data_IF_231122624828
#
_entry.id   IF_231122624828
#
_cell.length_a   1.000
_cell.length_b   1.000
_cell.length_c   1.000
_cell.angle_alpha   90.00
_cell.angle_beta   90.00
_cell.angle_gamma   90.00
#
_symmetry.space_group_name_H-M   'P 1'
#
loop_
_entity.id
_entity.type
_entity.pdbx_description
1 polymer ?
#
# COMPACT_ATOMS: atom_id res chain seq x y z
N UNK A 1 59.51 -15.17 -75.59
CA UNK A 1 59.36 -14.26 -76.47
C UNK A 1 57.87 -13.69 -76.95
N UNK A 2 57.45 -12.90 -75.88
CA UNK A 2 56.90 -11.65 -76.06
C UNK A 2 56.21 -11.48 -77.48
N UNK A 3 54.59 -10.99 -76.88
CA UNK A 3 54.16 -9.53 -76.32
C UNK A 3 52.91 -9.82 -75.83
N UNK A 4 52.03 -9.62 -74.85
CA UNK A 4 50.82 -8.37 -74.83
C UNK A 4 49.61 -8.93 -75.08
N UNK A 5 48.31 -8.73 -74.12
CA UNK A 5 47.38 -7.32 -74.43
C UNK A 5 46.47 -7.70 -73.03
N UNK A 6 46.79 -7.76 -71.64
CA UNK A 6 45.70 -6.11 -71.34
C UNK A 6 44.09 -5.88 -71.53
N UNK A 7 43.27 -6.41 -70.50
CA UNK A 7 42.45 -5.65 -69.71
C UNK A 7 41.91 -5.21 -68.54
N UNK A 8 42.56 -4.08 -68.17
CA UNK A 8 42.02 -3.78 -66.94
C UNK A 8 40.16 -2.89 -66.29
N UNK A 9 39.88 -4.09 -65.48
CA UNK A 9 38.74 -3.41 -65.08
C UNK A 9 38.08 -2.67 -63.96
N UNK A 10 38.67 -1.52 -63.90
CA UNK A 10 38.32 -0.71 -62.56
C UNK A 10 36.98 -1.16 -61.99
N UNK A 11 37.05 -1.07 -60.93
CA UNK A 11 35.74 -1.30 -59.68
C UNK A 11 35.72 -0.32 -58.69
N UNK A 12 34.19 0.59 -59.10
CA UNK A 12 34.09 2.03 -58.38
C UNK A 12 34.10 1.44 -56.79
N UNK A 13 33.79 2.16 -56.05
CA UNK A 13 33.76 2.15 -54.35
C UNK A 13 32.12 2.36 -53.63
N UNK A 14 31.65 1.76 -53.38
CA UNK A 14 30.44 2.74 -52.95
C UNK A 14 29.90 2.20 -51.23
N UNK A 15 30.64 2.74 -50.69
CA UNK A 15 30.40 2.77 -49.27
C UNK A 15 29.19 3.28 -48.45
N UNK A 16 28.05 2.67 -48.58
CA UNK A 16 26.60 3.02 -47.75
C UNK A 16 27.01 2.72 -46.25
N UNK A 17 27.02 3.99 -45.55
CA UNK A 17 27.09 4.22 -44.25
C UNK A 17 25.64 4.15 -44.13
N UNK A 18 24.62 3.19 -43.44
CA UNK A 18 23.71 3.15 -42.71
C UNK A 18 23.93 3.57 -41.35
N UNK A 19 23.09 4.74 -41.50
CA UNK A 19 23.01 5.06 -39.62
C UNK A 19 21.44 4.49 -39.51
N UNK A 20 21.75 3.19 -38.37
CA UNK A 20 21.15 2.30 -37.30
C UNK A 20 20.85 3.17 -36.57
N UNK A 21 19.41 3.81 -36.53
CA UNK A 21 18.90 4.69 -35.26
C UNK A 21 18.21 3.64 -34.56
N UNK A 22 18.99 3.36 -33.70
CA UNK A 22 17.68 2.18 -32.73
C UNK A 22 17.13 3.19 -31.83
N UNK A 23 15.80 3.45 -32.37
CA UNK A 23 14.55 3.85 -31.57
C UNK A 23 14.31 2.72 -30.54
N UNK A 24 14.83 2.63 -28.96
CA UNK A 24 14.39 2.59 -27.93
C UNK A 24 12.67 2.62 -27.82
N UNK A 25 11.43 2.12 -28.39
CA UNK A 25 10.13 1.46 -28.55
C UNK A 25 10.50 1.15 -26.59
N UNK A 26 10.12 1.92 -25.41
CA UNK A 26 9.97 1.97 -24.27
C UNK A 26 8.32 1.62 -24.56
N UNK A 27 8.15 0.24 -24.50
CA UNK A 27 6.91 -0.37 -24.52
C UNK A 27 6.28 -0.04 -22.73
N UNK A 28 5.77 0.81 -22.85
CA UNK A 28 4.93 0.62 -22.10
C UNK A 28 3.53 0.25 -22.32
N UNK A 29 3.58 -0.94 -21.55
CA UNK A 29 2.07 -1.64 -21.24
C UNK A 29 1.51 -1.11 -20.38
N UNK A 30 1.02 -0.30 -21.78
CA UNK A 30 -0.65 0.44 -20.74
C UNK A 30 -1.12 -0.56 -20.55
N UNK A 31 -1.76 -0.66 -19.19
CA UNK A 31 -2.95 -1.73 -18.87
C UNK A 31 -3.83 -0.92 -19.48
N UNK A 32 -5.09 -1.42 -20.21
CA UNK A 32 -6.29 -0.84 -20.39
C UNK A 32 -7.32 -0.76 -18.85
N UNK A 33 -7.98 0.09 -18.62
CA UNK A 33 -8.30 0.23 -17.15
C UNK A 33 -9.93 -0.82 -17.70
N UNK A 34 -10.26 -2.11 -17.01
CA UNK A 34 -11.03 -2.98 -17.40
C UNK A 34 -12.50 -2.56 -16.67
N UNK A 35 -13.56 -2.41 -18.03
CA UNK A 35 -14.74 -1.84 -17.00
C UNK A 35 -14.90 -3.27 -16.11
N UNK A 36 -15.98 -2.26 -15.00
CA UNK A 36 -16.43 -3.25 -14.00
C UNK A 36 -17.32 -4.51 -14.71
N UNK A 37 -16.83 -5.34 -14.97
CA UNK A 37 -17.43 -6.76 -15.22
C UNK A 37 -17.68 -7.58 -14.65
N UNK A 38 -18.28 -7.90 -13.22
CA UNK A 38 -18.04 -8.89 -11.73
C UNK A 38 -17.22 -9.78 -11.85
N UNK A 39 -15.95 -8.87 -12.34
CA UNK A 39 -14.61 -9.97 -12.71
C UNK A 39 -13.70 -9.15 -11.71
N UNK A 40 -14.20 -9.14 -10.27
CA UNK A 40 -13.23 -8.03 -9.07
C UNK A 40 -12.24 -8.60 -8.88
N UNK A 41 -11.76 -10.08 -9.33
CA UNK A 41 -10.59 -10.60 -8.58
C UNK A 41 -9.19 -11.15 -9.42
N UNK A 42 -8.28 -11.19 -9.20
CA UNK A 42 -7.24 -11.49 -10.29
C UNK A 42 -6.32 -12.01 -9.92
N UNK A 43 -5.88 -12.99 -10.69
CA UNK A 43 -5.13 -14.59 -10.16
C UNK A 43 -3.38 -13.38 -10.85
N UNK A 44 -2.26 -13.37 -10.03
CA UNK A 44 -1.45 -12.96 -10.83
C UNK A 44 -0.54 -13.32 -10.16
N UNK A 45 1.17 -13.19 -10.85
CA UNK A 45 2.46 -13.55 -10.39
C UNK A 45 2.78 -12.51 -9.54
N UNK A 46 3.10 -12.45 -8.26
CA UNK A 46 3.79 -11.67 -7.02
C UNK A 46 5.12 -12.28 -6.46
N UNK A 47 5.18 -11.08 -5.50
CA UNK A 47 6.52 -11.61 -4.70
C UNK A 47 6.41 -11.78 -3.14
N UNK A 48 6.40 -13.05 -2.82
CA UNK A 48 6.61 -13.19 -1.39
C UNK A 48 8.41 -12.78 -1.07
N UNK A 49 7.81 -11.94 0.20
CA UNK A 49 9.55 -11.40 0.50
C UNK A 49 10.02 -12.13 2.22
N UNK A 50 11.24 -12.26 1.95
CA UNK A 50 11.79 -13.22 3.13
C UNK A 50 13.22 -12.31 3.40
N UNK A 51 13.08 -12.07 4.90
CA UNK A 51 14.17 -11.83 5.57
C UNK A 51 15.28 -12.65 6.09
N UNK A 52 16.37 -12.53 6.20
CA UNK A 52 17.33 -13.60 7.05
C UNK A 52 17.76 -13.22 8.41
N UNK A 53 17.30 -14.37 8.83
CA UNK A 53 17.61 -14.77 10.86
C UNK A 53 18.51 -15.00 10.96
N UNK A 54 19.99 -15.43 10.61
CA UNK A 54 20.44 -15.96 11.28
C UNK A 54 20.73 -17.18 10.03
N UNK A 55 20.55 -18.11 10.23
CA UNK A 55 20.57 -19.32 8.83
C UNK A 55 19.56 -19.32 7.72
N UNK A 56 18.23 -19.25 8.65
CA UNK A 56 16.94 -19.42 8.13
C UNK A 56 16.25 -17.62 7.51
N UNK A 57 15.68 -18.31 6.34
CA UNK A 57 14.69 -16.94 6.04
C UNK A 57 12.93 -16.99 6.39
N UNK A 58 12.76 -15.59 7.03
CA UNK A 58 11.51 -15.52 7.46
C UNK A 58 10.19 -15.29 6.71
N UNK A 59 9.28 -15.19 6.36
CA UNK A 59 8.15 -14.49 5.50
C UNK A 59 7.92 -13.02 6.67
N UNK A 60 7.97 -12.06 5.34
CA UNK A 60 7.56 -10.89 6.13
C UNK A 60 6.03 -10.92 5.76
N UNK A 61 5.12 -10.64 7.01
CA UNK A 61 3.79 -10.84 7.63
C UNK A 61 3.33 -9.26 8.09
N UNK A 62 4.17 -8.26 7.73
CA UNK A 62 3.84 -6.92 8.34
C UNK A 62 4.82 -5.87 8.16
N UNK A 63 4.73 -4.45 8.34
CA UNK A 63 6.13 -3.50 8.26
C UNK A 63 5.24 -2.34 9.32
N UNK A 64 6.10 -1.93 10.40
CA UNK A 64 6.02 -0.91 11.48
C UNK A 64 7.46 -0.48 11.23
N UNK A 65 7.13 0.87 10.55
CA UNK A 65 8.52 1.99 11.28
C UNK A 65 9.79 1.26 10.80
N UNK A 66 10.02 0.94 9.97
CA UNK A 66 11.29 0.35 9.50
C UNK A 66 11.17 -0.78 10.18
N UNK A 67 10.85 -1.68 10.19
CA UNK A 67 10.75 -2.67 11.24
C UNK A 67 9.56 -3.81 10.55
N UNK A 68 10.05 -5.09 10.49
CA UNK A 68 9.08 -5.89 9.86
C UNK A 68 8.53 -7.20 10.61
N UNK A 69 7.54 -7.20 10.91
CA UNK A 69 6.67 -8.59 11.81
C UNK A 69 7.76 -9.67 10.60
N UNK A 70 7.42 -11.23 11.30
CA UNK A 70 8.15 -12.34 10.53
C UNK A 70 7.24 -13.83 10.87
N UNK A 71 7.11 -14.30 10.25
CA UNK A 71 6.25 -16.16 10.89
C UNK A 71 6.78 -16.60 11.65
N UNK A 72 8.35 -16.32 11.49
CA UNK A 72 8.99 -17.26 12.28
C UNK A 72 9.00 -16.20 13.70
N UNK A 73 8.74 -15.66 14.22
CA UNK A 73 8.94 -14.83 15.44
C UNK A 73 8.34 -13.57 15.74
N UNK A 74 7.93 -13.47 17.16
CA UNK A 74 6.57 -12.24 17.65
C UNK A 74 7.60 -11.08 17.91
N UNK A 75 8.83 -11.16 17.64
CA UNK A 75 9.72 -9.97 17.76
C UNK A 75 9.67 -9.21 15.99
N UNK A 76 9.35 -7.96 16.09
CA UNK A 76 9.98 -7.47 15.23
C UNK A 76 11.23 -7.05 14.75
N UNK A 77 11.84 -6.87 13.66
CA UNK A 77 12.89 -7.07 13.32
C UNK A 77 13.26 -6.29 12.45
N UNK A 78 14.43 -5.64 12.96
CA UNK A 78 15.01 -4.35 11.99
C UNK A 78 15.33 -4.50 10.63
N UNK A 79 14.67 -3.57 9.89
CA UNK A 79 15.17 -3.79 8.25
C UNK A 79 16.90 -3.63 8.08
N UNK A 80 17.36 -2.82 9.32
CA UNK A 80 18.53 -2.03 9.20
C UNK A 80 19.54 -3.25 9.37
N UNK A 81 18.98 -4.53 10.24
CA UNK A 81 19.71 -5.45 10.59
C UNK A 81 20.03 -6.51 9.71
N UNK A 82 19.16 -6.56 8.68
CA UNK A 82 18.43 -7.70 7.47
C UNK A 82 19.94 -7.65 6.78
N UNK A 83 20.60 -8.85 6.97
CA UNK A 83 21.89 -8.99 5.79
C UNK A 83 21.29 -9.40 4.81
N UNK A 84 20.48 -10.15 4.57
CA UNK A 84 20.16 -10.37 3.42
C UNK A 84 18.09 -10.33 3.27
N UNK A 85 17.72 -9.97 1.87
CA UNK A 85 16.41 -10.30 1.47
C UNK A 85 16.20 -10.76 0.61
N UNK A 86 15.46 -12.45 0.38
CA UNK A 86 14.89 -13.21 -0.49
C UNK A 86 13.56 -12.76 -1.44
N UNK A 87 13.27 -12.87 -2.71
CA UNK A 87 12.04 -12.34 -3.58
C UNK A 87 12.02 -13.84 -3.69
N UNK A 88 10.43 -14.64 -3.56
CA UNK A 88 10.08 -15.26 -4.37
C UNK A 88 8.88 -15.35 -5.23
N UNK A 89 8.94 -15.64 -6.06
CA UNK A 89 7.91 -15.39 -7.37
C UNK A 89 6.86 -16.20 -7.05
N UNK A 90 5.78 -16.19 -6.49
CA UNK A 90 4.16 -16.85 -5.72
C UNK A 90 3.63 -16.70 -6.86
N UNK A 91 2.39 -17.26 -7.58
CA UNK A 91 1.24 -17.26 -8.20
C UNK A 91 0.31 -16.81 -6.85
N UNK A 92 -0.26 -15.48 -6.51
CA UNK A 92 -1.27 -14.57 -5.72
C UNK A 92 -2.67 -14.44 -6.54
N UNK A 93 -3.53 -13.55 -5.03
CA UNK A 93 -4.84 -13.90 -5.38
C UNK A 93 -5.23 -12.48 -4.55
N UNK A 94 -5.40 -11.60 -5.63
CA UNK A 94 -6.19 -10.45 -4.64
C UNK A 94 -7.20 -9.61 -5.47
N UNK A 95 -7.55 -8.86 -4.83
CA UNK A 95 -9.55 -8.55 -5.42
C UNK A 95 -8.89 -7.29 -5.67
N UNK A 96 -9.64 -6.50 -6.94
CA UNK A 96 -9.73 -5.19 -7.31
C UNK A 96 -7.97 -4.42 -7.60
N UNK A 97 -7.15 -4.37 -8.87
CA UNK A 97 -6.00 -4.02 -9.21
C UNK A 97 -5.87 -2.65 -8.66
N UNK A 98 -5.11 -2.35 -7.71
CA UNK A 98 -4.77 -0.36 -7.53
C UNK A 98 -4.12 0.00 -8.85
N UNK A 99 -3.93 1.56 -8.67
CA UNK A 99 -3.52 1.95 -9.68
C UNK A 99 -2.46 2.63 -8.81
N UNK A 100 -0.97 2.34 -9.79
CA UNK A 100 0.43 2.72 -9.58
C UNK A 100 0.42 4.17 -10.52
N UNK A 101 0.00 5.12 -10.54
CA UNK A 101 0.58 6.41 -11.54
C UNK A 101 1.50 7.41 -11.17
N UNK A 102 1.99 7.89 -12.08
CA UNK A 102 3.09 8.67 -12.60
C UNK A 102 4.41 8.31 -11.32
N UNK A 103 4.95 7.11 -11.89
CA UNK A 103 6.02 6.88 -10.91
C UNK A 103 7.23 7.35 -11.88
N UNK A 104 7.87 8.04 -10.68
CA UNK A 104 9.14 8.62 -11.30
C UNK A 104 10.46 8.29 -9.97
N UNK A 105 11.70 7.95 -10.35
CA UNK A 105 12.35 8.19 -9.49
C UNK A 105 14.18 9.11 -10.15
N UNK A 106 14.48 9.47 -9.01
CA UNK A 106 15.58 10.69 -9.57
C UNK A 106 16.52 10.56 -8.55
N UNK A 107 18.21 10.55 -8.54
CA UNK A 107 19.04 10.87 -7.52
C UNK A 107 18.84 12.17 -7.33
N UNK A 108 19.02 12.43 -5.81
CA UNK A 108 18.91 13.56 -5.00
C UNK A 108 20.10 13.70 -4.01
N UNK A 109 20.81 14.59 -4.02
CA UNK A 109 21.47 15.04 -2.58
C UNK A 109 20.82 14.18 -1.20
N UNK A 110 21.55 13.51 -0.61
CA UNK A 110 21.30 13.14 0.70
C UNK A 110 21.52 14.08 1.75
N UNK A 111 21.94 15.38 1.30
CA UNK A 111 21.84 16.58 2.27
C UNK A 111 20.58 16.70 3.32
N UNK A 112 21.27 16.25 4.83
CA UNK A 112 19.88 16.02 5.54
C UNK A 112 18.92 17.59 5.08
N UNK A 113 19.66 18.23 4.88
CA UNK A 113 18.47 19.91 4.23
C UNK A 113 17.98 20.04 3.10
N UNK A 114 18.26 19.13 1.97
CA UNK A 114 17.42 19.18 0.93
C UNK A 114 16.20 18.46 0.93
N UNK A 115 16.21 17.13 1.59
CA UNK A 115 14.96 16.38 2.07
C UNK A 115 14.12 16.98 2.72
N UNK A 116 14.79 17.71 3.96
CA UNK A 116 14.16 18.62 5.00
C UNK A 116 13.58 19.94 4.33
N UNK A 117 13.96 20.71 3.86
CA UNK A 117 13.63 21.69 3.14
C UNK A 117 12.68 21.15 1.95
N UNK A 118 12.89 20.64 1.35
CA UNK A 118 11.57 20.01 0.16
C UNK A 118 10.62 19.20 1.57
N UNK A 119 10.99 18.99 2.19
CA UNK A 119 9.46 18.55 3.62
C UNK A 119 8.78 19.74 4.04
N UNK A 120 10.14 20.80 4.38
CA UNK A 120 9.17 22.05 5.11
C UNK A 120 8.35 23.20 4.17
N UNK A 121 9.41 22.65 2.52
CA UNK A 121 8.15 23.63 1.54
C UNK A 121 7.53 22.90 1.34
N UNK A 122 6.98 21.31 1.53
CA UNK A 122 5.77 20.62 1.27
C UNK A 122 4.43 21.21 1.96
N UNK A 123 4.83 20.82 3.73
CA UNK A 123 4.44 21.51 4.44
C UNK A 123 3.84 23.10 4.64
N UNK A 124 4.89 24.29 4.33
CA UNK A 124 4.99 25.07 4.10
C UNK A 124 3.71 25.74 2.71
N UNK A 125 3.47 24.15 2.08
CA UNK A 125 2.98 24.95 0.95
C UNK A 125 1.16 24.26 1.17
N UNK A 126 1.04 23.26 2.31
CA UNK A 126 0.09 22.89 2.81
C UNK A 126 -0.60 23.35 3.64
N UNK A 127 0.11 24.58 4.29
CA UNK A 127 0.03 25.57 5.39
C UNK A 127 -0.36 26.66 4.67
N UNK A 128 0.03 26.85 3.52
CA UNK A 128 -0.67 27.77 2.83
C UNK A 128 -1.67 27.72 2.03
N UNK A 129 -2.16 26.37 1.44
CA UNK A 129 -3.23 25.71 1.31
C UNK A 129 -4.25 25.91 2.11
N UNK A 130 -3.61 25.54 3.49
CA UNK A 130 -5.19 25.37 4.33
C UNK A 130 -5.09 27.09 5.11
N UNK A 131 -4.52 27.84 4.87
CA UNK A 131 -4.81 29.46 5.42
C UNK A 131 -5.13 29.82 4.01
N UNK A 132 -5.01 29.63 2.73
CA UNK A 132 -5.80 30.13 1.36
C UNK A 132 -7.04 29.43 1.60
N UNK A 133 -7.51 28.05 2.17
CA UNK A 133 -8.99 27.63 2.40
C UNK A 133 -9.62 28.58 3.42
N UNK A 134 -8.51 28.66 4.42
CA UNK A 134 -9.14 29.32 5.71
C UNK A 134 -9.68 31.46 5.22
N UNK A 135 -8.41 31.92 4.47
CA UNK A 135 -9.68 32.92 4.04
C UNK A 135 -10.32 32.78 3.45
N UNK A 136 -10.13 31.87 2.30
CA UNK A 136 -11.52 31.68 1.65
C UNK A 136 -12.96 31.52 1.95
N UNK A 137 -12.86 30.51 3.23
CA UNK A 137 -13.94 30.34 4.36
C UNK A 137 -14.63 31.25 4.73
N UNK A 138 -13.35 32.26 5.31
CA UNK A 138 -13.67 33.33 5.69
C UNK A 138 -14.16 34.92 4.76
N UNK A 139 -13.55 34.43 3.83
CA UNK A 139 -14.82 35.38 2.96
C UNK A 139 -15.97 34.96 2.08
N UNK A 140 -16.16 33.48 2.73
CA UNK A 140 -17.81 33.32 1.95
C UNK A 140 -18.66 33.67 3.55
N UNK A 141 -18.25 33.63 4.68
CA UNK A 141 -18.76 33.78 6.11
C UNK A 141 -18.70 35.32 5.90
N UNK A 142 -18.29 35.75 5.77
CA UNK A 142 -18.19 37.70 5.31
C UNK A 142 -19.14 37.61 4.75
N UNK A 143 -19.53 37.43 3.42
CA UNK A 143 -20.46 37.81 2.14
C UNK A 143 -21.61 36.99 2.38
N UNK A 144 -21.93 36.07 3.55
CA UNK A 144 -22.99 35.77 3.72
C UNK A 144 -23.55 36.64 5.32
N UNK A 145 -22.83 37.33 6.04
CA UNK A 145 -23.11 37.84 6.90
C UNK A 145 -23.64 39.11 6.42
N UNK A 146 -23.00 39.75 5.44
CA UNK A 146 -23.45 41.00 4.76
C UNK A 146 -24.60 41.34 3.87
N UNK A 147 -25.44 39.85 3.92
CA UNK A 147 -26.57 39.52 2.78
C UNK A 147 -27.73 39.78 3.95
N UNK A 148 -27.51 39.19 5.55
CA UNK A 148 -29.00 39.23 6.29
C UNK A 148 -28.89 40.83 7.16
N UNK A 149 -27.98 41.56 7.23
CA UNK A 149 -28.25 42.57 7.74
C UNK A 149 -28.57 44.09 7.52
N UNK A 150 -29.62 43.84 6.02
CA UNK A 150 -30.44 45.33 5.88
C UNK A 150 -31.88 45.28 6.08
N UNK A 151 -32.22 44.98 7.38
CA UNK A 151 -33.59 45.20 7.81
C UNK A 151 -33.41 45.81 9.11
N UNK A 152 -33.98 46.63 9.29
CA UNK A 152 -35.36 47.40 10.78
C UNK A 152 -34.02 48.25 11.63
N UNK A 153 -33.77 49.47 11.67
CA UNK A 153 -34.48 50.53 12.21
C UNK A 153 -33.91 50.94 14.11
N UNK A 154 -33.58 52.21 13.71
CA UNK A 154 -32.88 52.82 15.17
C UNK A 154 -33.40 53.30 16.32
N UNK A 155 -33.11 52.65 17.88
CA UNK A 155 -33.66 53.04 19.04
C UNK A 155 -32.69 52.90 19.93
N UNK A 156 -31.89 53.77 20.43
CA UNK A 156 -31.73 54.70 22.07
C UNK A 156 -30.80 53.84 23.26
N UNK A 157 -29.72 54.05 23.02
CA UNK A 157 -28.94 54.62 24.60
C UNK A 157 -29.14 53.62 25.85
N UNK A 158 -28.09 52.79 26.28
CA UNK A 158 -27.20 53.29 27.35
C UNK A 158 -27.75 52.27 28.58
N UNK A 159 -26.49 51.82 29.30
CA UNK A 159 -26.14 52.15 30.88
C UNK A 159 -26.04 50.52 31.18
N UNK A 160 -24.63 50.15 31.45
CA UNK A 160 -24.36 49.11 32.51
C UNK A 160 -24.13 49.34 33.80
N UNK A 161 -24.02 48.78 34.75
CA UNK A 161 -23.67 46.94 34.91
C UNK A 161 -24.54 45.97 35.88
N UNK A 162 -24.03 44.60 35.44
CA UNK A 162 -23.55 43.70 36.40
C UNK A 162 -24.51 42.97 37.77
N UNK A 163 -25.14 41.62 37.42
CA UNK A 163 -24.92 41.14 38.73
C UNK A 163 -25.63 40.01 38.38
N UNK A 164 -25.38 39.02 38.30
CA UNK A 164 -25.28 37.14 38.99
C UNK A 164 -26.15 36.06 37.96
N UNK A 165 -25.49 34.42 37.89
CA UNK A 165 -26.04 33.46 37.98
C UNK A 165 -26.24 32.83 36.92
N UNK A 166 -26.16 31.45 36.30
CA UNK A 166 -25.11 30.87 35.77
C UNK A 166 -25.57 29.58 34.63
N UNK A 167 -24.21 29.08 34.09
CA UNK A 167 -24.18 27.35 33.45
C UNK A 167 -24.05 27.34 32.57
N UNK A 168 -23.01 26.71 31.58
CA UNK A 168 -23.11 26.40 30.62
C UNK A 168 -22.17 26.49 29.35
N UNK A 169 -20.78 26.21 30.04
CA UNK A 169 -19.34 26.44 28.87
C UNK A 169 -18.31 25.58 29.24
N UNK A 170 -18.45 24.47 29.27
CA UNK A 170 -17.42 23.88 30.03
C UNK A 170 -17.70 21.87 28.90
N UNK A 171 -17.21 22.61 27.45
CA UNK A 171 -17.04 21.34 26.67
C UNK A 171 -15.58 21.09 25.68
N UNK A 172 -15.35 22.43 25.82
CA UNK A 172 -14.16 22.32 24.54
C UNK A 172 -12.69 22.42 25.11
N UNK A 173 -12.77 22.63 26.55
CA UNK A 173 -10.83 22.87 26.85
C UNK A 173 -10.52 21.12 26.64
N UNK A 174 -11.74 19.87 26.64
CA UNK A 174 -10.99 18.76 26.37
C UNK A 174 -10.50 18.23 25.26
N UNK A 175 -11.16 18.65 24.37
CA UNK A 175 -10.85 18.50 22.97
C UNK A 175 -9.59 19.24 22.83
N UNK A 176 -9.43 20.11 23.11
CA UNK A 176 -7.91 20.63 23.06
C UNK A 176 -6.78 20.08 24.07
N UNK A 177 -7.20 19.35 25.10
CA UNK A 177 -6.23 18.74 25.84
C UNK A 177 -5.59 17.72 25.33
N UNK A 178 -6.71 16.77 24.81
CA UNK A 178 -6.33 15.51 24.21
C UNK A 178 -5.66 15.42 22.67
N UNK A 179 -5.86 16.67 21.76
CA UNK A 179 -5.25 16.96 20.73
C UNK A 179 -3.82 17.38 21.02
N UNK A 180 -3.32 17.88 22.26
CA UNK A 180 -1.92 18.09 23.18
C UNK A 180 -0.89 16.83 23.62
N UNK A 181 -1.78 15.74 23.91
CA UNK A 181 -1.11 14.76 24.18
C UNK A 181 -1.04 13.78 23.41
N UNK A 182 -2.08 13.47 21.86
CA UNK A 182 -1.90 13.21 20.90
C UNK A 182 -0.42 13.78 19.92
N UNK A 183 -0.21 15.20 20.06
CA UNK A 183 0.85 15.75 19.31
C UNK A 183 1.87 14.94 20.51
N UNK A 184 2.27 15.26 21.58
CA UNK A 184 2.97 14.65 22.40
C UNK A 184 3.64 13.62 22.08
N UNK A 185 3.16 12.12 21.94
CA UNK A 185 2.59 11.08 21.63
C UNK A 185 3.74 11.04 20.26
N UNK A 186 3.64 11.97 19.80
CA UNK A 186 3.83 12.23 17.92
C UNK A 186 5.43 12.46 17.94
N UNK A 187 5.62 13.55 19.00
CA UNK A 187 7.23 13.83 18.95
C UNK A 187 8.33 12.89 19.74
N UNK A 188 8.17 11.63 20.36
CA UNK A 188 8.60 10.69 20.78
C UNK A 188 9.02 9.66 20.28
N UNK A 189 9.45 10.04 18.52
CA UNK A 189 9.97 9.16 17.90
C UNK A 189 11.32 9.63 17.58
N UNK A 190 12.10 9.79 18.49
CA UNK A 190 13.36 10.25 18.72
C UNK A 190 14.54 9.59 18.53
N UNK A 191 14.04 8.14 17.96
CA UNK A 191 15.14 6.98 17.55
C UNK A 191 15.46 6.78 16.21
N UNK A 192 14.81 8.16 15.67
CA UNK A 192 15.50 7.90 13.93
C UNK A 192 16.59 9.27 14.20
N UNK A 193 16.79 10.01 15.34
CA UNK A 193 17.53 11.53 15.37
C UNK A 193 19.22 11.03 15.95
N UNK A 194 19.41 10.15 16.71
CA UNK A 194 20.62 9.59 17.18
C UNK A 194 21.79 8.84 16.29
N UNK A 195 21.63 8.52 15.25
CA UNK A 195 22.41 8.56 14.33
C UNK A 195 22.92 8.81 12.69
N UNK A 196 22.12 10.46 13.03
CA UNK A 196 22.33 11.17 12.05
C UNK A 196 23.71 12.15 12.32
N UNK A 197 24.23 12.39 13.40
CA UNK A 197 26.13 13.35 13.43
C UNK A 197 27.20 12.66 13.57
N UNK A 198 27.03 11.41 12.84
CA UNK A 198 28.55 10.75 13.13
C UNK A 198 29.82 10.97 11.39
N UNK A 199 28.81 11.20 10.21
CA UNK A 199 29.52 11.23 9.59
C UNK A 199 29.61 12.23 8.10
N UNK A 200 30.33 12.56 8.16
CA UNK A 200 31.08 14.35 6.63
C UNK A 200 30.67 13.89 5.41
N UNK A 201 30.45 13.15 5.11
CA UNK A 201 30.32 12.48 3.36
C UNK A 201 28.62 13.10 2.94
N UNK A 202 28.59 14.00 2.12
CA UNK A 202 26.95 14.01 1.55
C UNK A 202 26.44 12.54 1.26
N UNK A 203 26.05 11.83 1.71
CA UNK A 203 25.65 10.85 1.12
C UNK A 203 24.78 11.14 -0.04
N UNK A 204 24.22 10.60 -1.18
CA UNK A 204 23.51 10.45 -2.42
C UNK A 204 22.53 9.77 -1.89
N UNK A 205 20.77 10.23 -2.30
CA UNK A 205 19.66 9.35 -1.87
C UNK A 205 18.73 9.23 -3.03
N UNK A 206 18.17 8.27 -3.58
CA UNK A 206 16.92 8.39 -4.22
C UNK A 206 15.73 8.79 -4.13
N UNK A 207 14.89 9.65 -4.34
CA UNK A 207 14.04 10.19 -4.20
C UNK A 207 12.69 9.19 -5.11
N UNK A 208 11.84 8.68 -4.72
CA UNK A 208 10.76 8.07 -5.70
C UNK A 208 9.34 8.58 -5.46
N UNK A 209 8.58 9.11 -6.79
CA UNK A 209 7.28 9.33 -5.94
C UNK A 209 6.56 8.86 -6.93
N UNK A 210 5.48 8.34 -6.52
CA UNK A 210 4.01 7.78 -7.43
C UNK A 210 2.89 8.08 -6.77
N UNK A 211 1.86 7.94 -7.70
CA UNK A 211 0.27 8.54 -6.94
C UNK A 211 0.08 6.95 -6.55
N UNK A 212 -0.91 6.34 -6.06
CA UNK A 212 -1.52 5.43 -5.33
C UNK A 212 -2.88 5.56 -5.20
N UNK A 213 -3.95 4.60 -5.75
CA UNK A 213 -5.32 5.13 -5.56
C UNK A 213 -5.61 3.41 -5.84
N UNK A 214 -6.78 3.07 -4.82
CA UNK A 214 -8.05 1.86 -4.57
C UNK A 214 -9.00 2.56 -5.17
N UNK A 215 -9.75 1.34 -6.07
CA UNK A 215 -11.60 1.70 -5.90
C UNK A 215 -12.17 1.10 -4.42
N UNK A 216 -11.71 0.13 -3.62
CA UNK A 216 -12.20 -0.01 -2.19
C UNK A 216 -10.90 0.71 -1.15
N UNK A 217 -11.49 0.97 -0.22
CA UNK A 217 -10.67 1.69 0.95
C UNK A 217 -9.82 0.52 1.54
N UNK A 218 -9.14 0.58 1.75
CA UNK A 218 -7.18 0.31 2.39
C UNK A 218 -7.38 0.27 3.31
N UNK A 219 -6.80 -0.02 4.44
CA UNK A 219 -5.92 0.47 5.52
C UNK A 219 -5.23 -0.57 5.68
N UNK A 220 -3.96 0.52 6.88
CA UNK A 220 -2.49 -0.23 6.69
C UNK A 220 -1.69 -0.74 5.84
N UNK A 221 -1.84 -0.31 4.52
CA UNK A 221 -1.09 -0.48 3.50
C UNK A 221 0.34 0.16 3.68
N UNK A 222 1.15 -0.70 3.21
CA UNK A 222 2.81 -0.38 2.47
C UNK A 222 3.48 -0.66 1.12
N UNK A 223 4.53 -0.37 1.25
CA UNK A 223 5.12 -0.11 -0.26
C UNK A 223 6.68 -1.19 -0.02
N UNK A 224 6.46 -2.17 -0.62
CA UNK A 224 7.79 -2.65 -0.91
C UNK A 224 8.47 -2.61 -2.53
N UNK A 225 9.30 -2.09 -2.97
CA UNK A 225 9.98 -1.89 -3.75
C UNK A 225 11.54 -2.12 -3.95
N UNK A 226 11.34 -2.36 -5.87
CA UNK A 226 12.93 -2.69 -6.03
C UNK A 226 13.18 -1.82 -6.69
N UNK A 227 14.65 -0.94 -7.03
CA UNK A 227 15.17 -0.40 -7.71
C UNK A 227 16.05 -0.42 -8.61
N UNK A 228 16.41 -1.44 -9.68
CA UNK A 228 18.00 -1.51 -10.56
C UNK A 228 18.60 0.24 -10.57
N UNK A 229 19.56 0.09 -10.13
CA UNK A 229 20.27 1.55 -10.14
C UNK A 229 21.85 0.62 -11.24
N UNK A 230 22.12 1.63 -11.82
CA UNK A 230 24.30 1.78 -12.47
C UNK A 230 24.94 2.74 -11.80
N UNK A 231 25.85 2.41 -11.19
CA UNK A 231 27.28 3.10 -10.88
C UNK A 231 28.10 3.00 -11.51
N UNK A 232 29.56 3.53 -11.54
CA UNK A 232 30.40 3.77 -12.26
C UNK A 232 31.08 2.38 -11.74
N UNK A 233 31.16 1.26 -10.93
CA UNK A 233 31.45 -0.03 -10.40
C UNK A 233 31.03 -1.03 -10.64
N UNK A 234 29.35 -1.24 -10.80
CA UNK A 234 28.65 -2.30 -11.09
C UNK A 234 27.65 -1.60 -11.98
N UNK A 235 27.35 -2.40 -13.33
CA UNK A 235 26.36 -2.15 -14.28
C UNK A 235 24.89 -2.25 -13.84
N UNK A 236 24.70 -2.86 -12.93
CA UNK A 236 23.36 -3.05 -12.05
C UNK A 236 23.66 -3.43 -11.12
N UNK A 237 22.83 -2.89 -9.66
CA UNK A 237 22.81 -3.19 -8.64
C UNK A 237 21.25 -2.50 -8.25
N UNK A 238 20.67 -3.95 -7.41
CA UNK A 238 19.29 -3.81 -6.81
C UNK A 238 19.08 -3.12 -5.29
N UNK A 239 18.82 -2.19 -5.35
CA UNK A 239 18.53 -1.30 -3.78
C UNK A 239 16.66 -1.97 -4.25
N UNK A 240 16.59 -2.09 -2.85
CA UNK A 240 15.58 -2.29 -1.79
C UNK A 240 14.50 -1.66 -0.93
N UNK A 241 13.53 -1.33 -1.05
CA UNK A 241 13.20 0.04 0.17
C UNK A 241 12.01 -0.34 0.05
N UNK A 242 11.42 0.27 1.54
CA UNK A 242 10.15 -0.03 2.19
C UNK A 242 9.29 1.47 2.86
N UNK A 243 8.30 1.29 2.81
CA UNK A 243 7.95 2.71 2.98
C UNK A 243 6.04 2.52 3.10
N UNK A 244 5.83 2.90 4.68
CA UNK A 244 4.20 2.90 5.02
C UNK A 244 3.59 3.66 4.27
N UNK A 245 2.87 3.46 4.12
CA UNK A 245 1.31 4.36 2.84
C UNK A 245 0.16 4.25 3.50
N UNK A 246 -0.44 3.42 4.92
CA UNK A 246 -1.25 3.86 5.26
C UNK A 246 -2.81 3.65 4.57
N UNK A 247 -3.65 4.69 5.00
CA UNK A 247 -4.91 4.40 3.99
C UNK A 247 -4.60 4.69 2.36
N UNK A 248 -5.22 3.88 1.95
CA UNK A 248 -5.42 3.99 0.23
C UNK A 248 -6.88 3.87 -0.04
N UNK A 249 -7.72 4.75 -0.86
CA UNK A 249 -8.99 4.92 -1.18
C UNK A 249 -8.94 5.60 -2.35
N UNK A 250 -10.23 5.65 -2.85
CA UNK A 250 -10.68 6.01 -4.86
C UNK A 250 -9.67 7.18 -5.21
N UNK A 251 -9.38 8.30 -3.97
CA UNK A 251 -8.70 9.46 -4.15
C UNK A 251 -7.18 9.07 -4.79
N UNK A 252 -6.84 9.42 -5.41
CA UNK A 252 -5.03 9.34 -5.67
C UNK A 252 -4.48 10.12 -4.98
N UNK A 253 -3.25 9.72 -4.06
CA UNK A 253 -2.72 9.73 -3.24
C UNK A 253 -0.81 10.19 -3.70
N UNK A 254 -0.61 11.19 -3.51
CA UNK A 254 0.86 11.13 -3.96
C UNK A 254 1.68 10.21 -2.96
N UNK A 255 2.58 9.43 -3.20
CA UNK A 255 3.69 9.47 -1.99
C UNK A 255 5.13 9.41 -2.96
N UNK A 256 5.64 9.82 -1.63
CA UNK A 256 7.30 10.11 -1.66
C UNK A 256 7.81 9.30 -0.45
N UNK A 257 8.79 8.48 -1.51
CA UNK A 257 9.99 7.52 -0.81
C UNK A 257 11.36 8.10 -0.82
N UNK A 258 12.04 8.13 0.26
CA UNK A 258 13.22 8.67 0.00
C UNK A 258 13.91 7.29 0.34
N UNK A 259 15.22 7.04 -0.44
CA UNK A 259 15.98 6.30 0.13
C UNK A 259 17.58 6.46 0.15
N UNK A 260 17.80 6.33 1.14
CA UNK A 260 19.19 6.88 1.94
C UNK A 260 20.52 6.00 1.61
N UNK A 261 21.82 6.63 1.42
CA UNK A 261 22.95 5.37 1.58
C UNK A 261 23.25 5.29 0.55
N UNK A 262 22.52 5.83 -0.42
CA UNK A 262 22.96 5.24 -2.04
C UNK A 262 24.72 5.73 -2.43
N UNK A 263 25.31 4.29 -3.19
CA UNK A 263 26.61 4.76 -3.93
C UNK A 263 26.34 6.61 -4.39
N UNK A 264 27.52 6.94 -4.44
CA UNK A 264 27.82 8.18 -4.84
C UNK A 264 27.34 8.66 -6.20
N UNK A 265 27.63 8.45 -7.18
CA UNK A 265 26.85 8.66 -8.73
C UNK A 265 26.27 7.41 -9.12
N UNK A 266 25.00 7.36 -9.10
CA UNK A 266 24.00 6.39 -9.80
C UNK A 266 23.14 6.83 -11.15
N UNK A 267 22.71 6.17 -11.61
CA UNK A 267 21.97 6.04 -12.64
C UNK A 267 20.75 5.01 -12.01
N UNK A 268 19.04 5.98 -11.97
CA UNK A 268 17.87 4.71 -12.22
C UNK A 268 17.76 4.26 -13.36
N UNK A 269 17.51 3.02 -13.31
CA UNK A 269 17.15 1.82 -14.42
C UNK A 269 15.60 1.75 -14.65
N UNK A 270 15.48 0.74 -13.85
CA UNK A 270 13.85 0.59 -13.34
C UNK A 270 13.63 0.61 -12.19
N UNK A 271 12.53 0.93 -11.74
CA UNK A 271 11.76 0.72 -10.28
C UNK A 271 10.40 -0.13 -10.36
N UNK A 272 10.09 -1.17 -9.59
CA UNK A 272 9.31 -1.81 -9.23
C UNK A 272 8.60 -1.74 -7.82
N UNK A 273 7.37 -1.41 -7.62
CA UNK A 273 6.60 -1.16 -6.50
C UNK A 273 5.61 -1.98 -6.33
N UNK A 274 5.51 -3.21 -5.34
CA UNK A 274 4.67 -3.77 -4.90
C UNK A 274 3.69 -3.41 -3.49
N UNK A 275 2.76 -3.44 -3.66
CA UNK A 275 1.57 -3.10 -2.49
C UNK A 275 1.28 -4.21 -1.22
N UNK A 276 1.72 -4.36 -0.34
CA UNK A 276 1.01 -4.75 0.95
C UNK A 276 0.20 -4.61 1.66
N UNK A 277 -0.64 -5.24 2.47
CA UNK A 277 -1.46 -5.46 3.54
C UNK A 277 -0.99 -6.56 4.42
N UNK A 278 -0.60 -6.63 5.33
CA UNK A 278 -0.59 -7.96 6.28
C UNK A 278 0.20 -8.90 5.32
N UNK A 279 1.21 -8.29 5.21
CA UNK A 279 1.91 -9.64 4.20
C UNK A 279 1.47 -10.20 3.03
N UNK A 280 0.21 -9.80 2.59
CA UNK A 280 -0.94 -10.35 1.42
C UNK A 280 -0.20 -8.86 0.35
N UNK A 281 0.50 -9.58 -0.16
CA UNK A 281 0.68 -8.72 -2.10
C UNK A 281 -0.74 -7.90 -2.28
N UNK A 282 -1.16 -6.91 -2.85
CA UNK A 282 -2.05 -6.42 -3.21
C UNK A 282 -1.55 -6.19 -4.83
N UNK A 283 -2.74 -6.87 -5.71
CA UNK A 283 -2.73 -6.25 -6.86
C UNK A 283 -3.00 -5.21 -7.49
N UNK A 284 -1.79 -5.15 -8.75
CA UNK A 284 -1.95 -3.36 -9.06
C UNK A 284 -1.87 -3.28 -10.85
N UNK A 285 -1.85 -2.36 -11.28
CA UNK A 285 -1.80 -2.04 -12.74
C UNK A 285 -0.27 -2.36 -13.23
N UNK A 286 1.18 -2.68 -12.10
CA UNK A 286 1.95 -3.02 -12.76
C UNK A 286 2.50 -4.28 -12.53
N UNK A 287 1.08 -5.26 -11.41
CA UNK A 287 1.67 -6.45 -11.47
C UNK A 287 1.69 -7.22 -12.61
N UNK A 288 2.74 -8.43 -13.22
CA UNK A 288 3.08 -9.01 -13.69
C UNK A 288 2.01 -10.30 -14.05
N UNK A 289 1.61 -10.94 -15.18
CA UNK A 289 0.47 -11.69 -15.73
C UNK A 289 -0.90 -11.78 -14.69
N UNK A 290 -1.53 -10.51 -15.12
CA UNK A 290 -2.86 -10.98 -14.46
C UNK A 290 -4.02 -11.68 -15.03
N UNK A 291 -5.09 -11.92 -14.43
CA UNK A 291 -5.92 -13.22 -15.45
C UNK A 291 -7.18 -12.49 -14.34
N UNK A 292 -8.44 -11.85 -15.12
CA UNK A 292 -9.61 -11.48 -14.25
C UNK A 292 -10.11 -12.72 -13.96
N UNK A 293 -10.72 -12.99 -12.42
CA UNK A 293 -11.70 -14.28 -12.27
C UNK A 293 -12.67 -13.47 -11.34
N UNK A 294 -13.79 -14.26 -11.28
CA UNK A 294 -15.36 -14.00 -10.88
C UNK A 294 -15.16 -14.57 -9.49
N UNK A 295 -15.35 -13.96 -8.20
CA UNK A 295 -15.95 -14.49 -6.97
C UNK A 295 -16.19 -15.94 -6.89
N UNK A 296 -16.83 -17.03 -8.01
CA UNK A 296 -17.54 -18.80 -7.69
C UNK A 296 -16.07 -18.82 -8.28
N UNK A 297 -15.13 -18.43 -9.27
CA UNK A 297 -14.21 -19.29 -10.22
C UNK A 297 -12.84 -19.15 -9.35
N UNK A 298 -12.87 -18.21 -8.34
CA UNK A 298 -11.79 -17.53 -7.27
C UNK A 298 -12.08 -18.78 -6.26
N UNK A 299 -12.88 -18.88 -5.94
CA UNK A 299 -13.49 -20.06 -4.79
C UNK A 299 -13.31 -21.33 -5.22
N UNK A 300 -13.85 -21.47 -6.15
CA UNK A 300 -13.92 -22.88 -6.88
C UNK A 300 -11.90 -23.13 -6.86
N UNK A 301 -11.38 -22.36 -7.24
CA UNK A 301 -9.92 -22.64 -7.14
C UNK A 301 -8.93 -22.91 -6.09
N UNK A 302 -9.48 -22.14 -4.98
CA UNK A 302 -8.95 -21.89 -3.86
C UNK A 302 -9.10 -23.70 -3.26
N UNK A 303 -10.96 -23.88 -3.18
CA UNK A 303 -11.45 -25.02 -2.97
C UNK A 303 -10.57 -26.48 -3.25
N UNK A 304 -10.25 -26.29 -4.52
CA UNK A 304 -9.78 -27.71 -5.10
C UNK A 304 -7.96 -27.20 -4.65
N UNK A 305 -7.19 -26.02 -4.39
CA UNK A 305 -5.95 -26.07 -4.33
C UNK A 305 -6.09 -26.88 -2.70
N UNK A 306 -6.71 -26.56 -1.49
CA UNK A 306 -6.79 -27.14 -0.23
C UNK A 306 -7.01 -28.14 -0.51
N UNK A 307 -7.64 -28.94 -1.18
CA UNK A 307 -8.18 -30.03 -1.50
C UNK A 307 -7.10 -31.07 -1.95
N UNK A 308 -6.52 -30.29 -2.93
CA UNK A 308 -5.60 -31.13 -3.41
C UNK A 308 -3.90 -31.29 -2.70
N UNK A 309 -3.80 -30.31 -2.07
CA UNK A 309 -2.79 -30.20 -0.76
C UNK A 309 -2.77 -31.40 0.34
N UNK A 310 -3.89 -31.63 0.44
CA UNK A 310 -4.16 -31.98 1.78
C UNK A 310 -5.07 -33.39 1.65
N UNK A 311 -4.51 -34.16 0.47
CA UNK A 311 -5.29 -35.01 0.20
C UNK A 311 -5.37 -36.61 0.85
N UNK A 312 -6.22 -36.97 1.74
CA UNK A 312 -6.04 -37.88 2.90
C UNK A 312 -6.00 -37.51 4.24
N UNK A 313 -5.88 -36.08 4.60
CA UNK A 313 -6.35 -35.41 5.70
C UNK A 313 -7.85 -35.11 6.16
N UNK A 314 -7.62 -34.78 6.98
CA UNK A 314 -9.11 -34.18 7.92
C UNK A 314 -8.65 -33.05 8.32
N UNK A 315 -9.76 -32.35 7.99
CA UNK A 315 -9.55 -30.68 8.38
C UNK A 315 -10.47 -30.12 8.89
N UNK A 316 -10.57 -28.73 9.44
CA UNK A 316 -11.78 -27.88 10.36
C UNK A 316 -12.04 -26.98 8.62
N UNK A 317 -13.20 -26.64 8.32
CA UNK A 317 -13.60 -25.35 7.74
C UNK A 317 -12.43 -24.24 8.54
N UNK A 318 -12.06 -23.60 7.26
CA UNK A 318 -11.49 -22.40 7.56
C UNK A 318 -11.74 -21.42 6.45
N UNK A 319 -11.55 -19.56 7.01
CA UNK A 319 -12.44 -18.69 6.32
C UNK A 319 -11.10 -18.26 5.18
N UNK A 320 -11.69 -18.13 4.23
CA UNK A 320 -10.90 -17.85 2.93
C UNK A 320 -10.85 -16.70 2.93
N UNK A 321 -9.88 -16.48 3.28
CA UNK A 321 -9.23 -14.61 3.83
C UNK A 321 -9.25 -14.12 2.55
N UNK A 322 -8.76 -14.20 1.40
CA UNK A 322 -8.30 -14.03 -0.27
C UNK A 322 -9.64 -13.35 -0.85
N UNK A 323 -10.73 -14.33 -0.51
CA UNK A 323 -12.11 -13.55 -0.67
C UNK A 323 -12.90 -12.60 0.46
N UNK A 324 -12.24 -12.35 1.26
CA UNK A 324 -12.57 -11.26 2.43
C UNK A 324 -12.95 -9.92 1.46
N UNK A 325 -14.49 -9.63 2.32
CA UNK A 325 -15.43 -8.65 1.89
C UNK A 325 -14.65 -7.06 1.68
N UNK A 326 -14.76 -6.32 1.08
CA UNK A 326 -14.21 -5.42 1.15
C UNK A 326 -14.36 -4.21 2.40
N UNK A 327 -15.45 -4.61 3.24
CA UNK A 327 -15.49 -3.89 4.97
C UNK A 327 -14.63 -4.60 5.31
N UNK A 328 -13.80 -5.62 5.44
CA UNK A 328 -12.40 -5.92 5.94
C UNK A 328 -11.26 -5.59 5.88
N UNK A 329 -11.22 -5.25 4.57
CA UNK A 329 -10.05 -4.32 3.78
C UNK A 329 -10.65 -3.25 4.15
N UNK A 330 -11.15 -2.16 4.24
CA UNK A 330 -11.59 -0.69 4.63
C UNK A 330 -11.45 -0.70 6.53
N UNK A 331 -11.27 -1.62 7.52
CA UNK A 331 -11.48 -1.25 8.47
C UNK A 331 -10.19 -1.62 9.25
N UNK A 332 -10.11 -0.22 10.05
CA UNK A 332 -8.59 0.49 10.47
C UNK A 332 -8.23 -0.50 12.03
N UNK A 333 -9.61 -0.96 12.87
CA UNK A 333 -10.00 -1.54 14.19
C UNK A 333 -10.11 -3.37 13.89
N UNK A 334 -9.16 -4.19 14.49
CA UNK A 334 -9.85 -5.53 14.81
C UNK A 334 -10.61 -5.53 15.88
N UNK A 335 -10.67 -5.04 16.92
CA UNK A 335 -11.35 -5.07 17.97
C UNK A 335 -12.77 -4.84 17.84
N UNK A 336 -13.34 -4.24 16.87
CA UNK A 336 -14.75 -4.09 16.17
C UNK A 336 -15.39 -5.14 15.43
N UNK A 337 -14.53 -7.01 15.24
CA UNK A 337 -14.50 -7.69 15.05
C UNK A 337 -14.36 -8.56 15.67
N UNK A 338 -13.96 -8.63 16.58
CA UNK A 338 -13.42 -9.41 17.46
C UNK A 338 -14.82 -10.24 18.31
N UNK A 339 -15.55 -10.50 17.49
CA UNK A 339 -16.90 -12.21 17.66
C UNK A 339 -16.05 -12.85 17.46
N UNK A 340 -15.64 -13.94 18.69
CA UNK A 340 -15.54 -15.62 18.72
C UNK A 340 -17.34 -15.94 18.08
N UNK A 341 -17.62 -16.34 16.97
CA UNK A 341 -18.58 -16.97 16.19
C UNK A 341 -18.13 -18.44 15.78
N UNK A 342 -19.06 -19.08 15.89
CA UNK A 342 -19.61 -20.87 15.91
C UNK A 342 -20.37 -21.09 14.53
N UNK A 343 -19.81 -21.60 13.00
CA UNK A 343 -20.69 -21.16 12.15
C UNK A 343 -20.51 -22.75 11.52
N UNK A 344 -21.75 -22.91 10.67
CA UNK A 344 -22.26 -24.15 9.94
C UNK A 344 -21.62 -24.08 8.38
N UNK A 345 -20.45 -24.57 8.11
CA UNK A 345 -20.34 -24.48 6.63
C UNK A 345 -20.87 -25.69 6.09
N UNK A 346 -21.60 -25.70 5.01
CA UNK A 346 -21.44 -27.07 3.92
C UNK A 346 -20.57 -27.70 3.24
N UNK A 347 -20.55 -28.64 2.32
CA UNK A 347 -19.27 -29.14 1.45
C UNK A 347 -18.83 -28.07 0.83
N UNK A 348 -19.69 -27.08 -0.19
CA UNK A 348 -19.21 -26.30 -0.72
C UNK A 348 -18.49 -25.17 -0.17
N UNK A 349 -18.08 -24.87 0.97
CA UNK A 349 -17.92 -23.71 2.27
C UNK A 349 -18.61 -22.54 2.02
N UNK A 350 -19.84 -22.24 2.07
CA UNK A 350 -20.86 -21.60 2.28
C UNK A 350 -20.94 -21.61 4.01
N UNK A 351 -21.35 -20.37 4.43
CA UNK A 351 -21.79 -20.71 5.67
C UNK A 351 -23.64 -20.85 5.79
N UNK A 352 -24.27 -21.83 6.34
CA UNK A 352 -25.26 -22.12 6.72
C UNK A 352 -26.36 -21.76 7.41
N UNK A 353 -25.37 -21.41 8.80
CA UNK A 353 -26.22 -20.95 10.32
C UNK A 353 -24.80 -20.41 11.00
N UNK A 354 -25.18 -19.80 11.84
CA UNK A 354 -24.06 -19.10 12.60
C UNK A 354 -25.41 -19.41 14.18
N UNK A 355 -24.52 -20.47 15.47
CA UNK A 355 -25.10 -20.98 16.96
C UNK A 355 -25.99 -19.92 17.31
N UNK A 356 -27.34 -20.11 17.58
CA UNK A 356 -28.18 -18.89 18.31
C UNK A 356 -28.30 -18.35 19.80
N UNK A 357 -27.06 -18.63 20.15
CA UNK A 357 -26.38 -18.60 21.34
C UNK A 357 -24.91 -17.51 21.22
N UNK A 358 -24.96 -16.91 20.35
CA UNK A 358 -23.49 -15.84 20.41
C UNK A 358 -24.09 -14.72 20.22
N UNK A 359 -23.69 -13.68 20.69
CA UNK A 359 -24.08 -12.17 20.48
C UNK A 359 -22.96 -11.67 19.69
N UNK A 360 -23.51 -10.99 18.13
CA UNK A 360 -22.67 -10.38 17.65
C UNK A 360 -23.78 -9.22 16.86
N UNK A 361 -22.90 -7.86 16.49
CA UNK A 361 -23.53 -6.95 15.63
C UNK A 361 -24.31 -7.73 14.41
N UNK A 362 -25.60 -7.07 13.87
CA UNK A 362 -25.90 -7.72 12.78
C UNK A 362 -25.09 -7.34 11.33
N UNK A 363 -24.01 -6.46 11.45
CA UNK A 363 -22.80 -5.98 10.25
C UNK A 363 -22.08 -7.10 10.26
N UNK A 364 -21.75 -7.56 11.74
CA UNK A 364 -20.67 -8.85 11.69
C UNK A 364 -21.40 -10.37 11.20
N UNK A 365 -22.65 -10.36 11.53
CA UNK A 365 -23.03 -11.71 11.15
C UNK A 365 -23.08 -11.44 9.55
N UNK A 366 -23.61 -10.42 9.15
CA UNK A 366 -23.84 -9.86 7.69
C UNK A 366 -23.11 -10.47 7.11
N UNK A 367 -21.61 -10.12 7.32
CA UNK A 367 -20.27 -10.04 7.28
C UNK A 367 -19.94 -11.64 6.88
N UNK A 368 -19.99 -12.10 7.99
CA UNK A 368 -19.96 -14.37 8.38
C UNK A 368 -20.42 -14.81 7.42
N UNK A 369 -22.14 -14.63 6.79
CA UNK A 369 -22.94 -15.07 6.58
C UNK A 369 -22.27 -14.61 4.45
N UNK A 370 -21.60 -13.63 4.41
CA UNK A 370 -21.09 -13.56 3.26
C UNK A 370 -19.71 -14.20 2.45
N UNK A 371 -19.03 -14.47 3.80
CA UNK A 371 -18.01 -14.63 3.98
C UNK A 371 -17.81 -16.15 3.41
N UNK A 372 -16.60 -16.52 2.42
CA UNK A 372 -16.64 -17.54 1.52
C UNK A 372 -15.78 -18.70 3.03
N UNK A 373 -15.74 -19.75 2.77
CA UNK A 373 -15.12 -20.53 3.77
C UNK A 373 -14.15 -21.77 2.69
N UNK A 374 -13.26 -22.10 3.07
CA UNK A 374 -13.20 -23.37 2.37
C UNK A 374 -13.46 -24.61 3.11
N UNK A 375 -13.96 -25.94 2.54
CA UNK A 375 -14.75 -26.95 3.08
C UNK A 375 -13.95 -27.24 4.33
N UNK A 376 -14.13 -28.21 5.08
CA UNK A 376 -14.04 -28.93 6.02
C UNK A 376 -13.70 -30.53 5.58
N UNK A 377 -12.63 -30.99 5.56
CA UNK A 377 -11.54 -32.32 4.93
C UNK A 377 -12.00 -33.21 5.88
N UNK A 378 -12.82 -34.48 5.25
CA UNK A 378 -12.58 -36.09 6.03
C UNK A 378 -12.05 -36.87 4.86
N UNK A 379 -10.71 -37.51 5.28
CA UNK A 379 -10.05 -38.09 4.48
C UNK A 379 -9.78 -37.67 2.99
N UNK A 380 -9.78 -36.20 3.24
CA UNK A 380 -9.63 -35.51 1.44
C UNK A 380 -10.62 -34.94 1.06
N UNK A 381 -11.99 -35.52 1.59
CA UNK A 381 -13.43 -35.63 1.03
C UNK A 381 -13.45 -34.45 1.37
N UNK A 382 -14.70 -33.09 1.18
CA UNK A 382 -15.31 -32.13 1.40
C UNK A 382 -16.60 -32.39 2.10
N UNK A 383 -16.81 -31.89 3.52
CA UNK A 383 -18.20 -32.40 3.96
C UNK A 383 -18.63 -30.77 4.95
N UNK A 384 -19.76 -31.06 4.94
CA UNK A 384 -20.64 -30.15 5.70
C UNK A 384 -19.70 -30.20 7.33
N UNK A 385 -19.37 -29.05 8.24
CA UNK A 385 -18.62 -29.24 9.34
C UNK A 385 -18.98 -27.69 9.93
N UNK A 386 -19.12 -27.98 11.13
CA UNK A 386 -19.21 -26.47 11.78
C UNK A 386 -17.68 -26.48 12.58
N UNK A 387 -17.13 -24.78 12.75
CA UNK A 387 -16.01 -24.24 12.84
C UNK A 387 -16.53 -23.47 13.67
N UNK A 388 -15.39 -22.78 14.64
CA UNK A 388 -15.42 -21.51 14.99
C UNK A 388 -14.63 -20.46 13.74
N UNK A 389 -14.67 -19.22 14.36
CA UNK A 389 -14.48 -17.98 13.45
C UNK A 389 -14.23 -16.55 14.36
N UNK A 390 -13.03 -16.34 14.13
CA UNK A 390 -13.52 -14.58 14.41
C UNK A 390 -12.35 -13.76 13.66
N UNK A 391 -13.63 -12.60 13.44
CA UNK A 391 -13.51 -11.38 12.41
C UNK A 391 -12.24 -10.82 12.33
N UNK A 392 -11.47 -10.67 13.80
CA UNK A 392 -10.22 -10.23 14.02
C UNK A 392 -9.07 -10.97 13.98
N UNK A 393 -9.30 -11.92 13.47
CA UNK A 393 -8.31 -12.91 12.73
C UNK A 393 -7.73 -12.66 11.60
N UNK A 394 -8.43 -11.76 10.81
CA UNK A 394 -7.72 -11.17 9.46
C UNK A 394 -7.43 -10.48 9.45
N UNK A 395 -6.80 -9.09 10.27
CA UNK A 395 -6.12 -8.35 10.85
C UNK A 395 -4.70 -8.77 11.32
N UNK A 396 -4.26 -10.24 11.46
CA UNK A 396 -3.23 -10.75 12.32
C UNK A 396 -2.37 -11.14 11.10
#
# INVERSE_FOLDING_TARGET
MSLRTTFILSSFLTAAMLSLSAQEESTKLTAESVPNTGVEYRLFVGLDIEVGQGEDYALIDGYVNNRVHTDGSDKLVSLRNVDDVRFTHKTKLSRNPLTIANLHAEQISANVHAARDALRNLQALEAFRDEQLETLQDTLRSSMVDNESTNDAPGSASILPADDVPAGGATDNAAINDFRNMTDNLTNNSTFTDELIGNKDAGTAMLITAEISAPNRIDDAYIVGTASISTNESPEEQVIFFSRVGKIDNKPRRVRIVKQGMPGEFKVRDVKMHVYRNGQELVSDQSDKQYALTRDQVHEYLALERVSRNKGKSLDPEPAWELAPATLYGAAKAQNFDYPLTVHVDAQGKVTAIDANEFATSEVVDIVMDLPFFPGLVDGEAIAMTTHVNLASFFR
#
